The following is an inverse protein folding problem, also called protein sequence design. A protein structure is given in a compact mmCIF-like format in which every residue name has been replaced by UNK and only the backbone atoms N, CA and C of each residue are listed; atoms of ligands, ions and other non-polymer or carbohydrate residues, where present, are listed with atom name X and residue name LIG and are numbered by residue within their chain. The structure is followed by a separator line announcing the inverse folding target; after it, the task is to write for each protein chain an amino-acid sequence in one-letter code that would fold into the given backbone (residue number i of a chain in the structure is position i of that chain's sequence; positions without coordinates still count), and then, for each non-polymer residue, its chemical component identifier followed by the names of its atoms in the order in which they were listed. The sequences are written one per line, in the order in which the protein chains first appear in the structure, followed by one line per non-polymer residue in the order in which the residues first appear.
data_IF_395062886049
#
_entry.id   IF_395062886049
#
_cell.length_a   1.000
_cell.length_b   1.000
_cell.length_c   1.000
_cell.angle_alpha   90.00
_cell.angle_beta   90.00
_cell.angle_gamma   90.00
#
_symmetry.space_group_name_H-M   'P 1'
#
loop_
_entity.id
_entity.type
_entity.pdbx_description
1 polymer ?
#
# COMPACT_ATOMS: atom_id res chain seq x y z
N UNK A 1 -13.54 -0.45 7.31
CA UNK A 1 -13.49 -1.30 6.14
C UNK A 1 -13.01 -1.72 5.30
N UNK A 2 -12.24 -0.27 4.69
CA UNK A 2 -11.20 -0.60 3.49
C UNK A 2 -9.61 -1.37 3.84
N UNK A 3 -9.29 -1.97 5.11
CA UNK A 3 -8.40 -2.87 6.01
C UNK A 3 -9.13 -3.94 5.32
N UNK A 4 -10.37 -4.12 5.82
CA UNK A 4 -10.90 -5.85 5.86
C UNK A 4 -10.50 -6.27 4.10
N UNK A 5 -11.44 -5.57 3.32
CA UNK A 5 -11.40 -5.64 1.90
C UNK A 5 -10.00 -5.65 1.11
N UNK A 6 -8.98 -5.04 1.59
CA UNK A 6 -7.37 -5.53 0.97
C UNK A 6 -7.46 -6.28 1.87
N UNK A 7 -7.41 -7.24 3.14
CA UNK A 7 -6.99 -8.16 3.62
C UNK A 7 -7.51 -8.97 2.63
N UNK A 8 -9.27 -9.51 1.92
CA UNK A 8 -10.14 -10.60 1.55
C UNK A 8 -9.30 -10.68 0.02
N UNK A 9 -8.57 -9.15 -0.30
CA UNK A 9 -7.74 -9.24 -2.10
C UNK A 9 -5.93 -10.11 -1.42
N UNK A 10 -5.93 -9.79 -0.42
CA UNK A 10 -4.65 -10.73 -0.25
C UNK A 10 -4.73 -11.95 -0.08
N UNK A 11 -5.91 -12.32 1.33
CA UNK A 11 -5.90 -13.57 1.19
C UNK A 11 -6.62 -14.46 -0.03
N UNK A 12 -6.99 -13.84 -1.00
CA UNK A 12 -7.01 -14.54 -2.34
C UNK A 12 -5.78 -14.14 -2.96
N UNK A 13 -4.49 -14.27 -2.09
CA UNK A 13 -3.18 -14.56 -3.04
C UNK A 13 -3.17 -13.13 -4.52
N UNK A 14 -4.31 -12.09 -4.39
CA UNK A 14 -4.06 -11.02 -5.44
C UNK A 14 -2.93 -9.80 -4.67
N UNK A 15 -2.30 -9.36 -5.48
CA UNK A 15 -1.63 -8.21 -5.16
C UNK A 15 -1.95 -7.23 -6.64
N UNK A 16 -2.57 -5.68 -5.73
CA UNK A 16 -2.47 -4.84 -6.79
C UNK A 16 -1.42 -4.01 -7.32
N UNK A 17 0.02 -3.97 -6.38
CA UNK A 17 0.73 -3.71 -7.32
C UNK A 17 0.96 -1.82 -7.63
N UNK A 18 -0.05 -1.20 -7.34
CA UNK A 18 -0.60 -0.06 -7.83
C UNK A 18 -1.63 0.72 -6.66
N UNK A 19 -1.46 0.36 -5.77
CA UNK A 19 -2.52 0.39 -4.56
C UNK A 19 -2.77 1.65 -3.56
N UNK A 20 -2.96 2.94 -4.16
CA UNK A 20 -3.48 3.78 -4.29
C UNK A 20 -4.61 4.49 -3.37
N UNK A 21 -5.13 5.71 -3.00
CA UNK A 21 -6.59 6.27 -2.57
C UNK A 21 -6.94 6.40 -4.74
N UNK A 22 -6.02 7.20 -5.21
CA UNK A 22 -6.70 7.06 -6.63
C UNK A 22 -7.34 5.52 -7.24
N UNK A 23 -6.94 4.47 -7.34
CA UNK A 23 -7.25 3.61 -7.64
C UNK A 23 -8.44 2.60 -6.99
N UNK A 24 -8.95 3.26 -6.34
CA UNK A 24 -9.93 3.03 -5.31
C UNK A 24 -11.44 3.46 -5.16
N UNK A 25 -12.42 3.24 -6.16
CA UNK A 25 -13.38 3.33 -6.45
C UNK A 25 -14.75 3.38 -5.16
N UNK A 26 -15.31 4.10 -4.61
CA UNK A 26 -16.36 3.62 -3.96
C UNK A 26 -17.71 4.60 -3.61
N UNK A 27 -18.06 2.56 -4.22
CA UNK A 27 -19.77 3.10 -4.09
C UNK A 27 -20.54 3.06 -3.08
N UNK A 28 -21.79 3.53 -3.09
CA UNK A 28 -22.66 3.77 -1.79
C UNK A 28 -21.99 4.09 -0.43
N UNK A 29 -21.44 5.47 -0.54
CA UNK A 29 -20.57 5.72 0.65
C UNK A 29 -21.66 6.28 1.83
N UNK A 30 -22.59 6.41 2.14
CA UNK A 30 -22.99 6.63 2.90
C UNK A 30 -23.43 5.80 4.09
N UNK A 31 -24.02 4.25 3.54
CA UNK A 31 -24.64 3.47 3.78
C UNK A 31 -23.58 2.05 3.92
N UNK A 32 -23.17 1.29 2.86
CA UNK A 32 -22.30 0.21 2.88
C UNK A 32 -21.54 0.32 1.98
N UNK A 33 -20.56 1.11 1.96
CA UNK A 33 -19.60 0.95 0.96
C UNK A 33 -18.97 0.45 0.31
N UNK A 34 -18.71 -0.23 -1.27
CA UNK A 34 -18.45 -1.27 -2.02
C UNK A 34 -17.25 -0.43 -2.67
N UNK A 35 -16.12 -0.98 -2.47
CA UNK A 35 -14.65 -0.84 -3.18
C UNK A 35 -14.68 -1.86 -4.32
N UNK A 36 -14.22 -1.05 -5.15
CA UNK A 36 -13.37 -1.46 -6.61
C UNK A 36 -12.32 -1.28 -6.78
N UNK A 37 -11.06 -1.71 -7.20
CA UNK A 37 -10.19 -1.67 -7.69
C UNK A 37 -10.05 -1.29 -9.16
N UNK A 38 -9.05 -0.49 -9.47
CA UNK A 38 -8.97 -0.08 -10.78
C UNK A 38 -7.10 -0.29 -11.35
N UNK A 39 -7.24 0.32 -12.47
CA UNK A 39 -5.75 0.11 -13.15
C UNK A 39 -4.97 -1.18 -12.40
N UNK A 40 -5.44 -2.26 -12.88
CA UNK A 40 -5.23 -3.68 -12.98
C UNK A 40 -3.83 -4.02 -13.45
N UNK A 41 -3.39 -3.08 -14.53
CA UNK A 41 -2.17 -3.40 -15.32
C UNK A 41 -1.32 -4.28 -14.39
N UNK A 42 -0.90 -3.82 -13.41
CA UNK A 42 0.89 -3.97 -12.41
C UNK A 42 -0.03 -5.20 -11.53
N UNK A 43 -1.28 -5.40 -11.29
CA UNK A 43 -2.13 -6.89 -10.57
C UNK A 43 -1.71 -8.02 -10.82
N UNK A 44 -1.27 -8.78 -10.06
CA UNK A 44 -0.72 -10.24 -9.89
C UNK A 44 -1.48 -11.06 -9.25
N UNK A 45 -1.79 -12.12 -9.86
CA UNK A 45 -2.31 -13.32 -8.97
C UNK A 45 -1.44 -14.23 -9.02
N UNK A 46 -1.21 -14.44 -7.41
CA UNK A 46 0.17 -15.35 -7.40
C UNK A 46 -0.66 -17.22 -6.45
N UNK A 47 0.43 -17.51 -6.65
CA UNK A 47 0.06 -19.27 -5.94
C UNK A 47 0.26 -18.66 -4.78
N UNK A 48 1.00 -18.23 -4.10
CA UNK A 48 1.28 -17.21 -2.77
C UNK A 48 1.92 -16.30 -2.30
N UNK A 49 1.10 -15.27 -1.32
CA UNK A 49 1.26 -14.35 -1.63
C UNK A 49 2.99 -14.11 0.20
N UNK A 50 4.04 -13.77 -0.33
CA UNK A 50 4.71 -13.28 1.04
C UNK A 50 4.24 -12.12 1.69
N UNK A 51 4.98 -11.90 3.19
CA UNK A 51 4.61 -10.84 3.36
C UNK A 51 5.34 -9.64 2.95
N UNK A 52 6.28 -9.89 2.17
CA UNK A 52 6.81 -8.69 1.31
C UNK A 52 6.16 -7.98 0.23
N UNK A 53 5.64 -9.08 -0.45
CA UNK A 53 4.52 -8.58 -1.31
C UNK A 53 3.32 -7.28 -0.70
N UNK A 54 2.92 -8.58 -0.19
CA UNK A 54 1.88 -7.57 1.28
C UNK A 54 2.20 -6.19 1.47
N UNK A 55 3.22 -6.00 2.21
CA UNK A 55 4.15 -4.73 2.84
C UNK A 55 4.43 -3.86 1.46
N UNK A 56 4.30 -4.47 0.32
CA UNK A 56 4.82 -3.38 -0.77
C UNK A 56 3.98 -2.96 -1.37
N UNK A 57 2.63 -3.70 -1.38
CA UNK A 57 1.47 -3.04 -1.72
C UNK A 57 0.60 -1.98 -0.45
N UNK A 58 0.53 -2.24 0.35
CA UNK A 58 0.28 -1.72 1.92
C UNK A 58 1.03 -0.35 1.88
N UNK A 59 2.27 0.01 1.51
CA UNK A 59 2.96 1.12 1.57
C UNK A 59 2.67 1.88 0.65
N UNK A 60 2.06 1.80 -0.44
CA UNK A 60 1.47 2.57 -1.61
C UNK A 60 0.02 3.43 -0.96
N UNK A 61 -0.61 3.09 -0.28
CA UNK A 61 -1.82 3.81 0.54
C UNK A 61 -0.93 4.58 1.37
N UNK A 62 -0.73 5.99 0.72
CA UNK A 62 -0.84 7.26 1.69
C UNK A 62 -1.80 7.54 2.92
N UNK A 63 -1.06 7.61 4.30
CA UNK A 63 -2.02 7.76 5.42
C UNK A 63 -1.33 8.63 6.57
N UNK A 64 -2.14 9.28 7.17
CA UNK A 64 -1.58 9.94 8.74
C UNK A 64 -1.34 8.53 9.46
N UNK A 65 -0.83 8.84 10.47
CA UNK A 65 -0.64 7.73 11.65
C UNK A 65 -1.55 7.14 12.18
N UNK A 66 -3.21 8.21 12.60
CA UNK A 66 -4.57 7.74 13.16
C UNK A 66 -4.83 6.63 11.96
N UNK A 67 -4.93 6.93 10.55
CA UNK A 67 -5.57 6.19 9.46
C UNK A 67 -4.87 5.21 9.52
N UNK A 68 -3.71 4.93 9.51
CA UNK A 68 -2.55 3.97 9.57
C UNK A 68 -2.82 2.40 10.56
N UNK A 69 -3.22 3.27 11.84
CA UNK A 69 -3.57 2.54 13.14
C UNK A 69 -4.69 1.94 13.16
N UNK A 70 -6.10 2.58 12.28
CA UNK A 70 -7.50 2.19 12.12
C UNK A 70 -6.98 1.44 10.98
N UNK A 71 -6.94 1.42 9.62
CA UNK A 71 -6.21 0.66 8.87
C UNK A 71 -6.10 -0.90 8.83
N UNK A 72 -4.73 -0.89 9.85
CA UNK A 72 -3.97 -2.33 10.32
C UNK A 72 -4.83 -2.83 11.41
N UNK A 73 -5.68 -2.12 12.19
CA UNK A 73 -6.51 -3.05 13.40
C UNK A 73 -7.46 -3.82 12.57
N UNK A 74 -8.02 -3.30 11.13
CA UNK A 74 -8.75 -3.92 10.51
C UNK A 74 -8.06 -4.90 9.32
N UNK A 75 -7.02 -4.54 8.93
CA UNK A 75 -6.29 -5.57 8.12
C UNK A 75 -5.79 -6.41 8.67
N UNK A 76 -5.34 -6.75 9.77
CA UNK A 76 -4.58 -7.67 10.91
C UNK A 76 -4.53 -7.40 12.02
N UNK A 77 -6.03 -7.78 12.73
CA UNK A 77 -6.17 -7.62 14.33
C UNK A 77 -5.71 -8.21 15.10
N UNK A 78 -4.85 -9.45 15.22
CA UNK A 78 -4.02 -10.36 15.79
C UNK A 78 -2.70 -9.58 16.08
N UNK A 79 -2.27 -9.05 14.35
CA UNK A 79 -0.71 -8.72 14.38
C UNK A 79 -0.60 -7.28 13.89
N UNK A 80 -1.29 -6.71 14.29
CA UNK A 80 -1.64 -4.92 13.05
C UNK A 80 -0.32 -4.08 13.71
N UNK A 81 0.39 -4.37 14.77
CA UNK A 81 1.35 -3.25 15.49
C UNK A 81 2.51 -4.05 14.43
N UNK A 82 2.53 -5.20 14.26
CA UNK A 82 3.77 -5.40 12.91
C UNK A 82 3.48 -4.90 11.16
N UNK A 83 2.37 -5.23 10.69
CA UNK A 83 2.04 -4.73 9.65
C UNK A 83 2.13 -2.92 10.07
N UNK A 84 1.71 -2.56 10.60
CA UNK A 84 1.90 -0.85 10.94
C UNK A 84 3.51 -0.69 11.26
N UNK A 85 4.39 -1.19 11.59
CA UNK A 85 5.61 -0.89 11.98
C UNK A 85 6.60 -1.55 10.64
N UNK A 86 6.00 -2.42 9.76
CA UNK A 86 6.77 -3.03 8.57
C UNK A 86 6.01 -1.92 7.39
N UNK A 87 5.65 -1.74 7.43
CA UNK A 87 5.04 -0.58 6.28
C UNK A 87 5.80 0.69 6.67
N UNK A 88 5.42 1.05 7.80
CA UNK A 88 6.31 2.38 8.07
C UNK A 88 7.68 2.48 7.77
N UNK A 89 8.58 0.86 8.24
CA UNK A 89 10.30 1.04 8.02
C UNK A 89 10.53 1.32 6.91
N UNK A 90 9.34 0.41 5.58
CA UNK A 90 9.58 0.05 4.35
C UNK A 90 9.12 1.68 3.67
N UNK A 91 8.53 2.53 4.50
CA UNK A 91 8.51 3.71 4.04
C UNK A 91 9.58 4.70 3.64
N UNK A 92 10.32 4.72 5.11
CA UNK A 92 11.32 5.49 5.63
C UNK A 92 12.35 4.88 4.55
N UNK A 93 12.58 3.69 4.31
CA UNK A 93 13.60 3.25 3.50
C UNK A 93 13.29 3.54 2.20
N UNK A 94 12.34 3.89 1.20
CA UNK A 94 12.24 4.00 0.13
C UNK A 94 12.19 5.86 -0.10
N UNK A 95 11.79 6.37 1.33
CA UNK A 95 12.17 7.86 1.29
C UNK A 95 13.61 8.03 1.12
N UNK A 96 14.43 7.73 2.58
CA UNK A 96 15.81 8.11 2.13
C UNK A 96 16.19 7.38 0.66
N UNK A 97 15.99 6.42 0.40
CA UNK A 97 16.37 6.27 -1.18
C UNK A 97 16.15 6.82 -2.56
N UNK A 98 15.15 7.67 -2.65
CA UNK A 98 14.74 8.53 -3.59
C UNK A 98 15.64 9.82 -2.85
N UNK A 99 15.99 10.09 -1.63
CA UNK A 99 16.77 11.46 -1.50
C UNK A 99 17.97 11.20 -2.02
N UNK A 100 18.22 10.55 -1.33
CA UNK A 100 19.34 9.72 -1.88
C UNK A 100 20.04 9.89 -3.52
N UNK A 101 18.83 9.30 -4.46
CA UNK A 101 19.31 9.17 -5.38
C UNK A 101 18.60 10.74 -6.04
N UNK A 102 18.17 11.26 -6.13
CA UNK A 102 17.84 12.99 -6.15
C UNK A 102 19.28 13.17 -5.83
N UNK A 103 20.06 13.71 -4.75
CA UNK A 103 21.48 14.05 -4.76
C UNK A 103 22.25 13.49 -5.70
N UNK A 104 22.19 12.49 -6.18
CA UNK A 104 23.10 11.93 -6.62
C UNK A 104 22.89 12.99 -8.06
N UNK A 105 21.79 12.32 -8.70
CA UNK A 105 21.34 13.17 -10.01
C UNK A 105 21.58 14.52 -9.93
N UNK A 106 21.10 15.50 -9.16
CA UNK A 106 21.77 16.92 -8.87
C UNK A 106 23.65 17.05 -8.91
N UNK A 107 24.19 16.33 -8.00
CA UNK A 107 25.63 16.18 -8.55
C UNK A 107 26.35 15.79 -10.08
N UNK A 108 25.40 15.06 -10.91
CA UNK A 108 25.50 14.70 -12.23
C UNK A 108 25.03 15.80 -12.99
N UNK A 109 24.06 16.45 -12.89
CA UNK A 109 23.64 17.91 -13.50
C UNK A 109 22.67 16.82 -14.60
N UNK A 110 22.08 15.84 -14.26
CA UNK A 110 20.74 14.86 -14.73
C UNK A 110 19.78 15.07 -14.42
N UNK A 111 19.00 15.88 -15.82
CA UNK A 111 17.95 16.53 -15.15
C UNK A 111 16.33 15.00 -15.76
N UNK A 112 15.24 16.05 -15.55
CA UNK A 112 14.51 14.69 -15.28
C UNK A 112 13.96 14.41 -16.42
N UNK A 113 14.02 13.71 -17.37
CA UNK A 113 13.02 13.42 -18.22
C UNK A 113 12.13 12.63 -17.91
#
# INVERSE_FOLDING_TARGET
QLGKEVKRMHQANIVHNDLHAGNILVKDFETKPKLYYIDLNRGRIKDELSEKDKINDLKRLKFTDQEKKIFFKNYAPGNWKYYYQKVSEARQKRRKFVETKNKIRKFFGIQKG
#
